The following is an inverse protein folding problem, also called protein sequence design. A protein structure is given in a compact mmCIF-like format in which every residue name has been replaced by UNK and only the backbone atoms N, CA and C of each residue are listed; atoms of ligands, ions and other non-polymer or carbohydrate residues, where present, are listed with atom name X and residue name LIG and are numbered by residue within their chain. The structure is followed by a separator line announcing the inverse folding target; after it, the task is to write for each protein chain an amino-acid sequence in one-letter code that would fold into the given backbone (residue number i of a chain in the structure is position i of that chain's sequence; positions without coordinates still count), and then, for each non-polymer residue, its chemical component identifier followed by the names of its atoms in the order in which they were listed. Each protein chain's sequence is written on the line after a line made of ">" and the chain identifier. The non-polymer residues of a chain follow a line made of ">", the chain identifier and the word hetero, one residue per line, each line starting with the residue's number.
data_IF_593116610380
#
_entry.id   IF_593116610380
#
_cell.length_a   1.000
_cell.length_b   1.000
_cell.length_c   1.000
_cell.angle_alpha   90.00
_cell.angle_beta   90.00
_cell.angle_gamma   90.00
#
_symmetry.space_group_name_H-M   'P 1'
#
loop_
_entity.id
_entity.type
_entity.pdbx_description
1 polymer ?
#
# COMPACT_ATOMS: atom_id res chain seq x y z
N UNK A 1 0.83 6.14 7.51
CA UNK A 1 -0.05 6.14 6.54
C UNK A 1 -0.30 5.89 5.22
N UNK A 2 -0.48 5.32 4.35
CA UNK A 2 -0.68 5.43 3.30
C UNK A 2 -2.03 6.32 2.58
N UNK A 3 -2.28 7.22 1.48
CA UNK A 3 -2.85 7.82 0.56
C UNK A 3 -2.69 7.41 -0.96
N UNK A 4 -3.42 6.96 -1.47
CA UNK A 4 -3.61 7.02 -3.51
C UNK A 4 -3.85 9.01 -3.30
N UNK A 5 -3.07 9.56 -4.65
CA UNK A 5 -3.62 10.82 -4.52
C UNK A 5 -4.25 11.16 -5.66
N UNK A 6 -4.63 10.38 -6.71
CA UNK A 6 -5.69 10.88 -7.83
C UNK A 6 -6.41 9.62 -8.04
N UNK A 7 -8.22 9.50 -7.85
CA UNK A 7 -8.81 9.96 -6.65
C UNK A 7 -7.93 9.28 -5.54
N UNK A 8 -8.32 10.67 -4.63
CA UNK A 8 -7.71 10.38 -2.99
C UNK A 8 -8.91 9.34 -2.42
N UNK A 9 -7.84 8.32 -1.74
CA UNK A 9 -7.96 7.35 -1.21
C UNK A 9 -7.31 7.20 0.13
N UNK A 10 -7.98 6.98 1.24
CA UNK A 10 -6.79 6.46 2.56
C UNK A 10 -6.65 4.95 2.22
N UNK A 11 -5.82 4.67 1.62
CA UNK A 11 -5.38 2.98 1.27
C UNK A 11 -4.94 1.90 2.80
N UNK A 12 -4.44 2.65 3.51
CA UNK A 12 -4.04 2.52 4.42
C UNK A 12 -3.56 3.29 6.16
N UNK A 13 -4.21 3.41 7.03
CA UNK A 13 -3.79 3.93 8.13
C UNK A 13 -3.69 3.33 9.32
N UNK A 14 -2.52 3.81 9.96
CA UNK A 14 -1.94 3.15 11.00
C UNK A 14 -1.78 4.30 11.94
N UNK A 15 -2.39 3.98 13.40
CA UNK A 15 -2.27 4.67 14.92
C UNK A 15 -1.84 3.68 15.72
N UNK A 16 -0.44 4.10 16.07
CA UNK A 16 -0.14 2.88 17.53
C UNK A 16 -0.28 3.62 18.72
N UNK A 17 -1.02 4.47 19.31
CA UNK A 17 -1.43 4.98 20.08
C UNK A 17 -2.65 4.23 20.55
N UNK A 18 -4.00 3.97 19.93
CA UNK A 18 -4.89 2.74 19.49
C UNK A 18 -4.95 1.83 19.43
N UNK A 19 -3.92 1.32 18.28
CA UNK A 19 -3.18 0.26 18.33
C UNK A 19 -4.71 -0.34 16.71
N UNK A 20 -5.11 0.88 16.17
CA UNK A 20 -6.37 0.83 15.16
C UNK A 20 -5.58 1.05 13.67
N UNK A 21 -6.64 0.56 12.91
CA UNK A 21 -6.08 0.44 11.57
C UNK A 21 -7.35 0.88 10.70
N UNK A 22 -6.90 1.80 9.57
CA UNK A 22 -8.16 1.81 8.42
C UNK A 22 -7.79 1.77 7.34
N UNK A 23 -8.83 1.77 6.63
CA UNK A 23 -8.61 1.06 5.58
C UNK A 23 -10.10 1.42 4.23
N UNK A 24 -9.71 2.12 3.48
CA UNK A 24 -10.79 2.54 2.15
C UNK A 24 -11.30 0.71 1.59
N UNK A 25 -12.87 0.58 1.50
CA UNK A 25 -13.17 -0.26 0.96
C UNK A 25 -12.73 -1.20 -0.05
N UNK A 26 -12.10 -0.53 -1.15
CA UNK A 26 -11.46 -0.52 -2.60
C UNK A 26 -10.40 -1.39 -2.23
N UNK A 27 -9.55 -1.03 -1.07
CA UNK A 27 -8.08 -1.88 -0.10
C UNK A 27 -8.50 -2.64 0.87
N UNK A 28 -9.56 -2.85 1.36
CA UNK A 28 -9.64 -3.77 2.51
C UNK A 28 -9.31 -5.10 1.74
N UNK A 29 -9.14 -5.99 2.69
CA UNK A 29 -8.65 -7.59 2.63
C UNK A 29 -7.35 -7.85 1.82
N UNK A 30 -7.03 -5.88 0.96
CA UNK A 30 -6.27 -6.31 -0.12
C UNK A 30 -4.80 -5.64 0.46
N UNK A 31 -4.55 -5.07 1.33
CA UNK A 31 -3.87 -4.01 2.03
C UNK A 31 -3.10 -4.68 3.33
N UNK A 32 -2.00 -4.09 3.66
CA UNK A 32 -1.65 -4.81 4.78
C UNK A 32 -0.16 -4.51 5.16
N UNK A 33 0.16 -4.23 6.31
CA UNK A 33 1.56 -3.64 6.77
C UNK A 33 1.73 -4.37 7.98
N UNK A 34 3.45 -4.10 7.87
CA UNK A 34 4.00 -4.94 9.14
C UNK A 34 3.79 -4.88 10.55
N UNK A 35 3.74 -5.85 11.45
CA UNK A 35 2.81 -5.84 12.52
C UNK A 35 3.15 -4.71 13.35
N UNK A 36 4.14 -3.77 13.02
CA UNK A 36 4.95 -2.65 13.89
C UNK A 36 5.53 -1.91 13.14
N UNK A 37 4.83 -0.75 12.11
CA UNK A 37 5.97 -0.01 11.06
C UNK A 37 6.69 0.98 11.89
N UNK A 38 5.78 1.44 12.81
CA UNK A 38 6.75 2.58 13.84
C UNK A 38 7.44 2.06 14.68
N UNK A 39 7.54 0.95 14.70
CA UNK A 39 9.04 0.24 15.79
C UNK A 39 9.70 0.02 15.00
N UNK A 40 9.70 -0.64 14.15
CA UNK A 40 10.52 -1.22 13.42
C UNK A 40 11.11 -0.01 11.89
N UNK A 41 10.06 0.95 11.81
CA UNK A 41 10.85 2.21 10.68
C UNK A 41 10.12 1.65 9.51
N UNK A 42 9.37 0.16 9.74
CA UNK A 42 9.45 -0.44 8.08
C UNK A 42 7.48 -0.13 7.37
N UNK A 43 7.59 0.86 6.94
CA UNK A 43 6.14 1.51 6.69
C UNK A 43 5.98 0.77 5.04
N UNK A 44 6.20 -0.55 4.48
CA UNK A 44 5.96 -1.32 3.35
C UNK A 44 4.98 -1.22 3.25
N UNK A 45 3.93 -0.93 2.62
CA UNK A 45 2.40 -0.80 2.16
C UNK A 45 2.59 -2.42 1.54
N UNK A 46 1.61 -3.19 1.53
CA UNK A 46 1.52 -4.77 0.51
C UNK A 46 0.42 -4.60 0.05
N UNK A 47 0.09 -4.42 -1.54
CA UNK A 47 -0.82 -4.67 -2.07
C UNK A 47 -0.94 -5.88 -2.51
N UNK A 48 -2.49 -6.53 -2.50
CA UNK A 48 -2.67 -8.08 -2.87
C UNK A 48 -3.76 -8.10 -4.24
N UNK A 49 -3.95 -9.22 -4.90
CA UNK A 49 -4.09 -8.89 -6.40
C UNK A 49 -4.40 -7.72 -6.63
N UNK A 50 -2.86 -6.76 -7.49
CA UNK A 50 -3.05 -5.79 -7.81
C UNK A 50 -3.73 -5.33 -9.21
N UNK A 51 -4.97 -5.15 -9.76
CA UNK A 51 -5.41 -4.32 -10.65
C UNK A 51 -4.52 -2.91 -11.70
N UNK A 52 -5.15 -3.55 -12.76
CA UNK A 52 -5.09 -1.64 -13.86
C UNK A 52 -5.33 -0.65 -12.86
N UNK A 53 -6.51 -0.41 -12.68
CA UNK A 53 -7.01 0.80 -11.60
C UNK A 53 -6.74 1.30 -10.34
N UNK A 54 -5.27 0.29 -10.15
CA UNK A 54 -5.06 0.55 -8.74
C UNK A 54 -3.51 1.48 -9.20
N UNK A 55 -3.12 1.41 -10.79
CA UNK A 55 -1.96 2.49 -10.82
C UNK A 55 -2.22 3.52 -10.59
N UNK A 56 -1.45 4.07 -9.92
CA UNK A 56 -1.35 5.61 -9.94
C UNK A 56 -0.17 6.15 -8.86
N UNK A 57 -0.56 7.41 -7.99
CA UNK A 57 0.47 7.72 -7.25
C UNK A 57 0.04 7.29 -5.90
N UNK A 58 0.54 6.91 -5.12
CA UNK A 58 0.90 6.38 -3.63
C UNK A 58 1.59 7.23 -2.71
N UNK A 59 1.17 7.74 -1.34
CA UNK A 59 1.81 8.14 -0.92
C UNK A 59 2.00 8.22 0.55
N UNK A 60 3.01 7.81 1.39
CA UNK A 60 3.23 7.14 2.75
C UNK A 60 3.40 8.85 3.37
N UNK A 61 2.54 8.99 4.68
CA UNK A 61 2.74 9.83 5.62
C UNK A 61 2.86 9.57 7.02
N UNK A 62 3.71 10.83 7.22
CA UNK A 62 4.29 9.60 8.54
C UNK A 62 3.60 10.91 9.38
N UNK A 63 2.78 11.07 10.75
CA UNK A 63 2.77 11.92 11.45
C UNK A 63 3.16 11.53 13.34
N UNK A 64 3.33 12.37 13.94
CA UNK A 64 3.49 12.42 15.11
C UNK A 64 2.73 13.06 16.20
N UNK A 65 1.86 12.61 16.87
CA UNK A 65 1.12 13.71 17.96
C UNK A 65 0.89 15.29 17.24
N UNK A 66 0.42 14.71 15.99
CA UNK A 66 -0.48 15.73 15.02
C UNK A 66 0.52 16.69 14.46
N UNK A 67 1.95 16.19 14.36
CA UNK A 67 3.31 17.14 13.34
C UNK A 67 3.58 16.11 12.30
N UNK A 68 3.34 17.05 11.14
CA UNK A 68 4.09 15.96 9.90
C UNK A 68 5.45 15.69 10.25
N UNK A 69 5.52 14.72 10.00
CA UNK A 69 7.43 14.73 9.80
C UNK A 69 7.90 14.29 8.76
N UNK A 70 6.86 13.38 7.62
CA UNK A 70 7.63 13.30 6.25
C UNK A 70 6.61 12.47 5.45
N UNK A 71 6.90 12.92 4.26
CA UNK A 71 6.02 12.34 3.17
C UNK A 71 7.24 11.35 2.21
N UNK A 72 6.78 10.36 1.48
CA UNK A 72 6.85 9.84 0.52
C UNK A 72 6.31 9.61 -0.80
N UNK A 73 6.50 10.24 -1.79
CA UNK A 73 5.54 9.25 -3.09
C UNK A 73 6.32 8.60 -3.39
N UNK A 74 5.45 7.27 -4.32
CA UNK A 74 5.43 6.56 -5.32
C UNK A 74 4.70 6.27 -6.23
N UNK A 75 5.20 6.03 -7.19
CA UNK A 75 3.97 5.73 -9.00
C UNK A 75 4.02 4.41 -9.10
N UNK A 76 2.65 3.69 -8.82
CA UNK A 76 2.58 2.48 -9.31
C UNK A 76 2.19 2.36 -10.47
N UNK A 77 2.45 1.27 -11.32
CA UNK A 77 1.76 0.93 -12.67
C UNK A 77 1.68 -0.22 -12.21
N UNK A 78 -0.02 -0.79 -12.67
CA UNK A 78 -0.18 -1.77 -12.97
C UNK A 78 -0.03 -2.92 -14.51
N UNK A 79 0.92 -3.49 -14.78
CA UNK A 79 0.56 -3.76 -16.17
C UNK A 79 -0.49 -4.99 -16.48
N UNK A 80 -1.09 -5.00 -17.49
CA UNK A 80 -2.29 -5.85 -17.76
C UNK A 80 -1.13 -6.94 -17.72
N UNK A 81 -1.43 -8.46 -17.96
CA UNK A 81 -0.93 -9.78 -18.91
C UNK A 81 -1.48 -9.97 -20.19
N UNK A 82 -0.88 -9.33 -21.15
CA UNK A 82 -1.35 -9.97 -22.35
C UNK A 82 -1.42 -11.80 -22.32
N UNK A 83 -2.92 -11.66 -22.55
CA UNK A 83 -3.14 -13.38 -22.53
C UNK A 83 -1.68 -14.21 -23.26
N UNK A 84 -0.96 -14.92 -22.97
CA UNK A 84 -0.27 -15.85 -23.36
C UNK A 84 -1.22 -17.28 -23.38
N UNK A 85 -1.06 -18.69 -23.93
CA UNK A 85 -2.19 -19.07 -23.93
C UNK A 85 -2.25 -20.27 -22.50
N UNK A 86 -3.16 -21.05 -22.45
CA UNK A 86 -3.10 -21.84 -21.30
C UNK A 86 -1.97 -23.20 -20.95
N UNK A 87 -1.63 -22.95 -20.18
CA UNK A 87 -0.30 -23.91 -19.51
C UNK A 87 -0.62 -23.75 -17.71
N UNK A 88 -1.69 -24.34 -16.99
CA UNK A 88 -1.56 -24.27 -15.50
C UNK A 88 -0.57 -23.79 -14.67
N UNK A 89 -0.07 -22.93 -14.11
CA UNK A 89 0.60 -22.35 -13.04
C UNK A 89 -0.11 -21.02 -12.21
N UNK A 90 -0.63 -21.45 -11.22
CA UNK A 90 -1.43 -20.58 -10.46
C UNK A 90 -0.27 -19.57 -9.81
N UNK A 91 -0.41 -18.33 -11.01
CA UNK A 91 0.58 -17.68 -11.04
C UNK A 91 0.88 -17.08 -9.24
N UNK A 92 1.59 -17.39 -8.49
CA UNK A 92 2.05 -16.73 -7.12
C UNK A 92 1.91 -14.88 -7.60
N UNK A 93 1.09 -14.53 -7.78
CA UNK A 93 0.95 -12.59 -8.10
C UNK A 93 1.86 -12.33 -6.69
N UNK A 94 3.19 -12.20 -6.73
CA UNK A 94 4.04 -11.26 -6.00
C UNK A 94 3.72 -10.01 -5.16
N UNK A 95 3.58 -10.18 -4.31
CA UNK A 95 2.86 -8.80 -3.45
C UNK A 95 3.40 -7.53 -3.41
N UNK A 96 2.92 -6.67 -4.38
CA UNK A 96 3.71 -5.49 -4.92
C UNK A 96 4.21 -4.24 -3.26
N UNK A 97 5.08 -4.77 -2.70
CA UNK A 97 6.02 -4.20 -1.53
C UNK A 97 6.21 -2.31 -2.40
N UNK A 98 5.66 -1.63 -1.60
CA UNK A 98 6.42 -0.20 -1.69
C UNK A 98 7.22 0.14 -0.43
N UNK A 99 8.53 -0.27 -1.23
CA UNK A 99 9.20 -0.01 -0.27
C UNK A 99 10.09 1.53 0.56
N UNK A 100 10.03 1.21 1.71
CA UNK A 100 10.87 2.21 3.06
C UNK A 100 11.36 3.52 2.48
N UNK A 101 11.61 4.39 3.40
CA UNK A 101 11.76 5.75 3.62
C UNK A 101 12.96 5.32 4.74
N UNK A 102 14.69 5.61 4.34
CA UNK A 102 15.02 5.53 6.02
C UNK A 102 14.97 6.93 6.65
#
# INVERSE_FOLDING_TARGET
>A
MWERYEPRKMVYVFCRETDETEQHEDYRDRTEMNEDPLRTGDLTLTLTQPRQEDSGEYRCLVWRRGDFIRKKSVLLTVRGLSQVEEGGEEAQVDPLMMRRVY
#
